data_IF_628255544824
#
_entry.id   IF_628255544824
#
_cell.length_a   1.000
_cell.length_b   1.000
_cell.length_c   1.000
_cell.angle_alpha   90.00
_cell.angle_beta   90.00
_cell.angle_gamma   90.00
#
_symmetry.space_group_name_H-M   'P 1'
#
loop_
_entity.id
_entity.type
_entity.pdbx_description
1 polymer ?
#
# COMPACT_ATOMS: atom_id res chain seq x y z
N UNK A 1 -1.89 62.85 -14.57
CA UNK A 1 -0.67 62.57 -14.23
C UNK A 1 -0.67 61.77 -13.03
N UNK A 2 -1.87 61.68 -12.61
CA UNK A 2 -2.36 61.05 -10.79
C UNK A 2 -2.81 59.54 -11.64
N UNK A 3 -3.50 59.41 -12.71
CA UNK A 3 -4.14 57.81 -13.31
C UNK A 3 -2.80 57.37 -13.80
N UNK A 4 -2.04 57.55 -14.27
CA UNK A 4 -0.64 56.74 -14.99
C UNK A 4 -0.14 55.98 -13.45
N UNK A 5 -0.31 56.70 -12.46
CA UNK A 5 0.73 56.24 -10.84
C UNK A 5 -0.16 55.02 -10.63
N UNK A 6 -1.70 55.23 -10.33
CA UNK A 6 -2.11 54.01 -10.35
C UNK A 6 -2.44 53.17 -10.94
N UNK A 7 -2.07 53.45 -12.28
CA UNK A 7 -2.10 52.23 -13.38
C UNK A 7 -0.98 51.31 -13.13
N UNK A 8 0.33 51.85 -13.39
CA UNK A 8 1.60 51.62 -12.66
C UNK A 8 1.62 50.53 -11.81
N UNK A 9 1.05 50.82 -10.41
CA UNK A 9 1.07 50.22 -9.43
C UNK A 9 0.23 48.73 -9.80
N UNK A 10 -1.36 48.99 -10.30
CA UNK A 10 -1.71 47.62 -10.41
C UNK A 10 -1.31 47.11 -11.39
N UNK A 11 -0.68 46.79 -12.14
CA UNK A 11 0.05 46.78 -13.31
C UNK A 11 1.35 45.84 -12.68
N UNK A 12 2.28 46.36 -11.96
CA UNK A 12 3.51 46.01 -10.95
C UNK A 12 2.52 44.68 -10.20
N UNK A 13 1.54 45.02 -9.29
CA UNK A 13 1.04 43.85 -8.76
C UNK A 13 0.16 42.86 -9.40
N UNK A 14 0.07 43.28 -10.89
CA UNK A 14 -0.68 42.20 -11.35
C UNK A 14 0.67 40.99 -11.95
N UNK A 15 1.96 41.53 -12.38
CA UNK A 15 3.55 40.90 -12.55
C UNK A 15 3.16 40.47 -11.48
N UNK A 16 3.38 40.81 -10.10
CA UNK A 16 3.47 40.33 -8.95
C UNK A 16 2.78 39.03 -8.87
N UNK A 17 1.74 39.35 -8.62
CA UNK A 17 0.45 38.10 -8.62
C UNK A 17 0.85 36.95 -9.24
N UNK A 18 0.74 37.12 -10.67
CA UNK A 18 1.70 36.17 -11.58
C UNK A 18 2.40 35.52 -11.55
N UNK A 19 3.74 35.76 -11.34
CA UNK A 19 4.63 35.42 -10.78
C UNK A 19 4.68 34.51 -9.18
N UNK A 20 4.07 34.96 -8.51
CA UNK A 20 3.19 34.29 -7.51
C UNK A 20 2.91 33.31 -7.49
N UNK A 21 1.94 32.78 -8.82
CA UNK A 21 1.12 31.84 -9.16
C UNK A 21 1.97 31.06 -9.62
N UNK A 22 3.00 31.45 -10.77
CA UNK A 22 3.79 30.67 -11.32
C UNK A 22 4.57 30.17 -10.49
N UNK A 23 4.99 30.31 -9.94
CA UNK A 23 6.14 29.67 -8.89
C UNK A 23 5.50 28.69 -7.80
N UNK A 24 4.21 28.85 -7.41
CA UNK A 24 3.49 28.14 -6.36
C UNK A 24 2.67 26.73 -7.92
N UNK A 25 2.74 27.00 -8.90
CA UNK A 25 2.19 25.54 -9.92
C UNK A 25 3.50 25.35 -10.09
N UNK A 26 4.55 25.68 -10.19
CA UNK A 26 5.70 25.10 -10.56
C UNK A 26 5.94 24.27 -9.28
N UNK A 27 5.95 24.27 -8.28
CA UNK A 27 6.12 23.99 -7.16
C UNK A 27 5.23 22.55 -6.89
N UNK A 28 3.77 23.15 -7.33
CA UNK A 28 2.97 21.97 -7.42
C UNK A 28 3.42 20.96 -8.59
N UNK A 29 3.34 21.11 -9.37
CA UNK A 29 3.73 20.19 -10.51
C UNK A 29 4.95 19.56 -10.18
N UNK A 30 6.03 19.85 -9.86
CA UNK A 30 6.96 19.42 -9.31
C UNK A 30 7.02 18.10 -8.46
N UNK A 31 6.24 19.04 -7.30
CA UNK A 31 5.71 17.50 -6.24
C UNK A 31 4.71 16.37 -6.94
N UNK A 32 4.02 16.83 -7.72
CA UNK A 32 3.10 15.89 -8.05
C UNK A 32 3.84 15.26 -9.27
N UNK A 33 5.04 15.19 -9.80
CA UNK A 33 5.56 15.00 -10.57
C UNK A 33 6.29 13.88 -9.64
N UNK A 34 7.42 14.07 -8.56
CA UNK A 34 8.01 13.46 -7.79
C UNK A 34 7.18 12.18 -7.34
N UNK A 35 5.96 13.02 -6.37
CA UNK A 35 5.13 11.96 -5.67
C UNK A 35 4.78 11.23 -7.05
N UNK A 36 4.29 10.99 -8.48
CA UNK A 36 3.98 10.20 -9.37
C UNK A 36 4.80 9.24 -9.59
N UNK A 37 6.19 9.21 -9.74
CA UNK A 37 7.49 8.64 -9.75
C UNK A 37 7.45 7.57 -8.43
N UNK A 38 7.10 8.16 -7.27
CA UNK A 38 7.33 7.41 -6.42
C UNK A 38 6.43 6.35 -6.54
N UNK A 39 5.13 6.62 -6.52
CA UNK A 39 4.07 5.92 -6.22
C UNK A 39 4.04 5.15 -7.67
N UNK A 40 4.54 5.47 -8.29
CA UNK A 40 4.36 4.09 -9.79
C UNK A 40 5.78 3.77 -9.57
N UNK A 41 7.02 3.49 -9.03
CA UNK A 41 7.75 2.81 -8.75
C UNK A 41 7.38 1.78 -7.48
N UNK A 42 6.95 2.18 -6.48
CA UNK A 42 6.31 1.96 -5.30
C UNK A 42 5.22 0.58 -5.59
N UNK A 43 4.69 1.13 -6.64
CA UNK A 43 3.12 0.07 -7.46
C UNK A 43 3.98 -0.71 -8.00
N UNK A 44 4.24 -0.52 -8.68
CA UNK A 44 5.00 -1.68 -9.97
C UNK A 44 5.97 -2.96 -8.36
N UNK A 45 6.20 -2.20 -8.02
CA UNK A 45 7.59 -3.48 -6.70
C UNK A 45 6.34 -3.96 -5.72
N UNK A 46 5.09 -3.00 -5.55
CA UNK A 46 4.48 -4.12 -4.40
C UNK A 46 3.58 -5.06 -5.37
N UNK A 47 3.38 -4.68 -6.83
CA UNK A 47 2.54 -5.56 -7.39
C UNK A 47 3.22 -6.61 -7.90
N UNK A 48 4.60 -6.54 -8.07
CA UNK A 48 5.96 -8.20 -7.97
C UNK A 48 5.81 -8.60 -6.80
N UNK A 49 5.96 -8.28 -5.52
CA UNK A 49 6.39 -8.80 -4.37
C UNK A 49 4.84 -9.12 -3.81
N UNK A 50 3.70 -8.60 -3.86
CA UNK A 50 2.30 -8.86 -3.63
C UNK A 50 1.82 -10.07 -4.24
N UNK A 51 2.24 -10.24 -5.39
CA UNK A 51 1.83 -11.18 -6.68
C UNK A 51 2.68 -12.42 -6.16
N UNK A 52 3.94 -12.29 -6.20
CA UNK A 52 4.81 -13.34 -5.32
C UNK A 52 4.42 -13.81 -3.78
N UNK A 53 4.20 -12.99 -3.21
CA UNK A 53 3.46 -13.30 -1.35
C UNK A 53 2.36 -13.99 -1.81
N UNK A 54 1.31 -13.32 -2.98
CA UNK A 54 0.11 -14.23 -2.92
C UNK A 54 0.42 -15.75 -3.54
N UNK A 55 1.71 -15.87 -4.06
CA UNK A 55 2.19 -17.22 -5.06
C UNK A 55 2.87 -17.95 -4.09
N UNK A 56 3.43 -17.28 -3.44
CA UNK A 56 4.65 -17.98 -2.31
C UNK A 56 3.62 -18.02 -0.98
N UNK A 57 2.76 -17.48 -1.31
CA UNK A 57 1.65 -17.71 0.24
C UNK A 57 1.26 -19.40 0.12
N UNK A 58 1.91 -20.38 -0.09
CA UNK A 58 2.23 -21.53 -0.14
C UNK A 58 3.49 -21.88 0.74
N UNK A 59 3.86 -20.93 1.50
CA UNK A 59 4.80 -21.04 2.68
C UNK A 59 4.14 -21.80 3.80
N UNK A 60 3.33 -22.50 3.61
CA UNK A 60 2.90 -22.87 5.07
C UNK A 60 3.65 -23.54 6.19
N UNK A 61 4.31 -23.01 6.92
CA UNK A 61 5.36 -23.46 8.28
C UNK A 61 4.60 -24.73 8.60
N UNK A 62 5.23 -26.04 8.72
CA UNK A 62 5.20 -27.80 9.16
C UNK A 62 4.45 -26.96 10.21
N UNK A 63 3.07 -27.31 10.74
CA UNK A 63 2.74 -27.87 11.90
C UNK A 63 2.54 -28.93 12.49
N UNK A 64 2.97 -29.65 13.68
CA UNK A 64 2.75 -30.93 14.15
C UNK A 64 1.87 -30.96 15.43
N UNK A 65 0.51 -31.93 15.16
CA UNK A 65 -0.40 -31.57 16.13
C UNK A 65 0.05 -33.07 17.05
N UNK A 66 -0.08 -32.87 18.57
CA UNK A 66 0.31 -33.59 19.44
C UNK A 66 -0.80 -33.45 20.25
N UNK A 67 -1.86 -34.86 19.80
CA UNK A 67 -2.86 -34.62 21.13
C UNK A 67 -2.79 -36.16 21.92
N UNK A 68 -3.00 -35.82 23.88
CA UNK A 68 -2.66 -36.76 23.98
C UNK A 68 -3.83 -37.70 24.44
N UNK A 69 -4.62 -38.51 24.29
CA UNK A 69 -5.32 -39.67 24.78
C UNK A 69 -5.21 -40.41 25.70
N UNK A 70 -6.25 -40.22 26.95
CA UNK A 70 -6.39 -41.13 27.76
C UNK A 70 -8.26 -40.97 27.74
N UNK A 71 -8.32 -42.84 27.94
CA UNK A 71 -9.46 -43.19 28.10
C UNK A 71 -11.03 -42.46 26.82
N UNK A 72 -10.27 -42.07 25.74
CA UNK A 72 -11.32 -41.42 24.82
C UNK A 72 -11.52 -42.38 23.82
N UNK A 73 -11.79 -43.62 23.94
CA UNK A 73 -12.36 -44.74 23.25
C UNK A 73 -13.65 -44.32 21.85
N UNK A 74 -14.70 -43.75 22.93
CA UNK A 74 -16.02 -42.90 22.26
C UNK A 74 -15.51 -41.90 21.22
N UNK A 75 -14.89 -40.45 22.04
CA UNK A 75 -14.72 -39.50 21.01
C UNK A 75 -13.55 -39.81 19.77
N UNK A 76 -12.37 -40.50 20.19
CA UNK A 76 -11.11 -39.98 19.34
C UNK A 76 -11.23 -39.88 17.74
N UNK A 77 -12.25 -41.14 17.96
CA UNK A 77 -12.62 -41.10 16.01
C UNK A 77 -13.07 -39.88 15.23
N UNK A 78 -13.84 -39.24 16.00
CA UNK A 78 -14.25 -37.67 15.61
C UNK A 78 -13.54 -36.82 15.72
N UNK A 79 -12.25 -36.95 16.45
CA UNK A 79 -11.12 -35.78 16.90
C UNK A 79 -10.18 -35.54 15.82
N UNK A 80 -9.84 -37.39 15.50
CA UNK A 80 -8.77 -37.28 13.88
C UNK A 80 -9.51 -37.18 12.78
N UNK A 81 -10.74 -37.21 12.96
CA UNK A 81 -11.49 -36.63 11.40
C UNK A 81 -11.80 -35.32 11.17
N UNK A 82 -11.73 -34.63 12.27
CA UNK A 82 -11.46 -33.15 12.30
C UNK A 82 -9.94 -32.61 11.44
N UNK A 83 -9.20 -33.51 12.54
CA UNK A 83 -8.08 -32.83 12.26
C UNK A 83 -7.28 -33.10 11.10
N UNK A 84 -7.60 -34.26 10.46
CA UNK A 84 -7.54 -34.73 8.85
C UNK A 84 -8.09 -33.48 7.61
N UNK A 85 -9.24 -33.32 8.09
CA UNK A 85 -10.15 -32.20 7.52
C UNK A 85 -9.43 -30.95 7.44
N UNK A 86 -8.64 -30.69 8.56
CA UNK A 86 -8.15 -29.41 8.12
C UNK A 86 -6.91 -29.33 6.73
N UNK A 87 -7.52 -28.15 6.02
CA UNK A 87 -6.56 -28.03 4.93
C UNK A 87 -4.94 -27.61 5.10
N UNK A 88 -4.33 -28.03 5.58
CA UNK A 88 -2.82 -28.18 5.92
C UNK A 88 -2.20 -29.09 4.65
N UNK A 89 -1.15 -28.07 4.06
CA UNK A 89 -0.85 -29.20 3.00
C UNK A 89 0.20 -30.37 3.37
N UNK A 90 0.34 -30.44 5.12
CA UNK A 90 1.85 -31.41 5.49
C UNK A 90 1.24 -31.80 6.87
N UNK A 91 0.89 -33.02 6.96
CA UNK A 91 0.00 -33.53 8.22
C UNK A 91 1.03 -34.66 9.21
N UNK A 92 1.43 -34.00 10.55
CA UNK A 92 2.48 -35.08 11.26
C UNK A 92 1.93 -34.91 12.83
#
# INVERSE_FOLDING_TARGET
MRTVTLEAVVQGFQFFVLAYFAVLDALYAFFSYVGLRTVVVYSRELSEVALKDLLEQEVYKPVSILVPAYNEERSIVASVRSFISLQFPLFE
#
